data_IF_553786229328
#
_entry.id   IF_553786229328
#
_cell.length_a   1.000
_cell.length_b   1.000
_cell.length_c   1.000
_cell.angle_alpha   90.00
_cell.angle_beta   90.00
_cell.angle_gamma   90.00
#
_symmetry.space_group_name_H-M   'P 1'
#
loop_
_entity.id
_entity.type
_entity.pdbx_description
1 polymer ?
#
# COMPACT_ATOMS: atom_id res chain seq x y z
N UNK A 1 1.08 14.37 29.95
CA UNK A 1 1.20 14.03 28.24
C UNK A 1 1.53 12.90 27.75
N UNK A 2 0.85 12.41 26.83
CA UNK A 2 0.84 11.18 26.53
C UNK A 2 1.03 11.61 25.05
N UNK A 3 2.76 11.27 24.41
CA UNK A 3 2.16 10.98 22.71
C UNK A 3 1.54 10.19 22.18
N UNK A 4 1.30 10.60 20.81
CA UNK A 4 -0.04 9.95 19.95
C UNK A 4 -1.10 9.81 20.24
N UNK A 5 -1.68 10.53 21.45
CA UNK A 5 -2.92 10.36 21.57
C UNK A 5 -3.50 12.13 21.81
N UNK A 6 -4.84 11.87 21.45
CA UNK A 6 -5.42 13.50 21.66
C UNK A 6 -5.92 13.60 22.79
N UNK A 7 -5.79 15.11 23.58
CA UNK A 7 -5.35 15.53 24.69
C UNK A 7 -6.34 16.72 24.96
N UNK A 8 -6.95 16.88 26.09
CA UNK A 8 -7.75 18.77 26.34
C UNK A 8 -6.80 19.66 26.87
N UNK A 9 -5.99 20.01 26.29
CA UNK A 9 -4.83 20.95 27.21
C UNK A 9 -5.40 22.07 27.62
N UNK A 10 -4.33 22.45 28.77
CA UNK A 10 -5.18 24.78 28.94
C UNK A 10 -4.86 25.09 27.89
N UNK A 11 -4.67 26.10 27.71
CA UNK A 11 -3.76 27.35 26.86
C UNK A 11 -3.69 28.05 28.14
N UNK A 12 -2.51 28.04 28.51
CA UNK A 12 -1.59 28.99 29.75
C UNK A 12 -0.87 30.22 29.20
N UNK A 13 -0.49 30.33 28.14
CA UNK A 13 0.30 31.10 27.85
C UNK A 13 0.38 31.62 26.28
N UNK A 14 0.05 32.83 25.84
CA UNK A 14 0.59 33.15 24.26
C UNK A 14 1.83 33.46 24.30
N UNK A 15 2.57 33.02 23.03
CA UNK A 15 4.26 33.42 23.02
C UNK A 15 4.18 33.62 21.52
N UNK A 16 5.99 33.97 21.34
CA UNK A 16 5.91 34.51 20.06
C UNK A 16 5.63 32.80 18.57
N UNK A 17 5.69 32.22 18.51
CA UNK A 17 5.71 31.20 17.74
C UNK A 17 4.03 30.14 18.29
N UNK A 18 3.40 30.68 19.01
CA UNK A 18 2.04 30.16 19.35
C UNK A 18 1.40 30.29 20.57
N UNK A 19 1.00 29.44 21.34
CA UNK A 19 0.73 28.96 22.77
C UNK A 19 1.23 27.76 23.26
N UNK A 20 1.60 27.97 24.75
CA UNK A 20 1.64 26.63 25.62
C UNK A 20 0.68 26.11 26.11
N UNK A 21 0.84 24.87 25.80
CA UNK A 21 -0.85 24.26 26.47
C UNK A 21 0.13 23.01 27.92
N UNK A 22 -0.65 22.96 28.43
CA UNK A 22 -0.38 22.35 29.78
C UNK A 22 -1.79 21.23 30.13
N UNK A 23 -1.45 20.52 31.15
CA UNK A 23 -2.51 19.27 31.88
C UNK A 23 -3.08 20.27 32.50
N UNK A 24 -2.55 21.24 33.51
CA UNK A 24 -3.32 21.97 34.24
C UNK A 24 -2.50 23.18 34.36
N UNK A 25 -3.32 24.45 34.73
CA UNK A 25 -3.01 25.53 34.37
C UNK A 25 -1.59 25.75 35.52
N UNK A 26 -1.47 25.28 36.42
CA UNK A 26 -0.50 25.08 37.34
C UNK A 26 0.84 24.40 37.19
N UNK A 27 0.56 23.65 36.30
CA UNK A 27 1.47 22.67 36.02
C UNK A 27 3.23 23.52 34.95
N UNK A 28 4.22 22.54 35.31
CA UNK A 28 5.49 23.64 34.98
C UNK A 28 6.15 22.93 33.50
N UNK A 29 5.28 21.97 33.49
CA UNK A 29 5.41 21.18 31.44
C UNK A 29 4.30 21.77 30.81
N UNK A 30 4.97 22.28 29.77
CA UNK A 30 4.39 22.71 28.44
C UNK A 30 4.74 22.44 27.43
N UNK A 31 3.73 22.14 26.48
CA UNK A 31 3.64 21.70 25.09
C UNK A 31 3.36 22.77 24.30
N UNK A 32 3.75 23.16 22.57
CA UNK A 32 3.88 24.49 22.14
C UNK A 32 2.71 23.86 20.97
N UNK A 33 1.65 24.55 21.10
CA UNK A 33 0.91 24.27 19.67
C UNK A 33 1.19 26.08 18.91
N UNK A 34 1.57 25.09 17.40
CA UNK A 34 1.94 26.67 16.40
C UNK A 34 0.62 28.08 16.42
N UNK A 35 1.48 28.84 16.16
CA UNK A 35 0.55 29.88 15.95
C UNK A 35 -0.39 29.45 14.89
N UNK A 36 -0.25 28.93 13.28
CA UNK A 36 -1.15 28.31 12.45
C UNK A 36 -2.16 27.66 13.03
N UNK A 37 -2.39 27.17 14.54
CA UNK A 37 -3.08 25.94 14.20
C UNK A 37 -4.03 26.46 15.65
N UNK A 38 -4.00 27.38 16.05
CA UNK A 38 -4.59 27.82 17.65
C UNK A 38 -5.66 28.20 17.02
N UNK A 39 -6.99 27.71 17.73
CA UNK A 39 -8.15 28.29 17.08
C UNK A 39 -8.21 29.62 17.05
N UNK A 40 -9.50 30.70 16.35
CA UNK A 40 -9.15 32.28 16.20
C UNK A 40 -9.94 32.65 17.16
N UNK A 41 -10.83 31.76 18.14
CA UNK A 41 -11.38 32.29 19.59
C UNK A 41 -11.02 31.90 20.72
N UNK A 42 -9.88 30.92 21.05
CA UNK A 42 -9.15 30.63 21.65
C UNK A 42 -8.54 31.54 22.75
N UNK A 43 -9.04 31.32 24.18
CA UNK A 43 -8.46 32.30 25.12
C UNK A 43 -7.75 31.86 26.09
N UNK A 44 -6.99 32.32 26.71
CA UNK A 44 -6.05 31.12 27.93
C UNK A 44 -6.82 31.15 29.19
N UNK A 45 -6.32 29.87 29.58
CA UNK A 45 -7.28 29.75 30.35
C UNK A 45 -8.20 28.30 30.16
N UNK A 46 -8.38 28.28 28.76
CA UNK A 46 -9.95 27.15 28.09
C UNK A 46 -8.72 25.85 27.61
N UNK A 47 -9.56 25.00 27.79
CA UNK A 47 -8.92 23.68 26.92
C UNK A 47 -8.82 23.29 25.74
N UNK A 48 -7.92 23.34 24.91
CA UNK A 48 -8.23 23.06 23.37
C UNK A 48 -7.38 21.44 23.06
N UNK A 49 -8.04 21.04 22.54
CA UNK A 49 -8.70 19.45 22.08
C UNK A 49 -7.36 19.44 20.95
N UNK A 50 -5.82 18.63 21.29
CA UNK A 50 -5.04 18.11 20.45
C UNK A 50 -4.77 17.27 20.25
N UNK A 51 -3.38 16.70 19.53
CA UNK A 51 -2.73 15.65 19.21
C UNK A 51 -1.62 15.77 19.32
N UNK A 52 -0.74 15.13 19.90
CA UNK A 52 0.94 15.15 20.64
C UNK A 52 1.51 14.52 20.09
N UNK A 53 2.46 14.98 19.01
CA UNK A 53 3.71 14.42 18.40
C UNK A 53 4.90 14.70 18.57
N UNK A 54 5.97 14.41 17.86
CA UNK A 54 7.26 14.93 18.10
C UNK A 54 7.34 15.62 16.64
N UNK A 55 8.35 16.97 16.97
CA UNK A 55 8.52 18.08 15.38
C UNK A 55 9.80 17.11 15.22
N UNK A 56 10.85 18.02 14.02
CA UNK A 56 11.60 17.72 13.37
C UNK A 56 12.83 17.58 13.93
N UNK A 57 12.93 17.93 15.38
CA UNK A 57 14.08 18.18 16.65
C UNK A 57 13.46 17.21 17.64
N UNK A 58 12.57 16.42 17.39
CA UNK A 58 12.16 15.08 18.53
C UNK A 58 11.68 15.65 19.86
N UNK A 59 10.87 17.13 19.63
CA UNK A 59 10.52 17.66 20.58
C UNK A 59 9.14 17.11 20.66
N UNK A 60 8.56 17.32 21.71
CA UNK A 60 6.90 17.04 21.86
C UNK A 60 6.56 18.51 21.54
N UNK A 61 5.18 18.44 20.75
CA UNK A 61 4.46 19.73 20.04
C UNK A 61 3.42 18.71 19.87
N UNK A 62 1.69 19.61 20.31
CA UNK A 62 0.84 19.96 19.74
C UNK A 62 0.01 20.15 18.67
N UNK A 63 -0.47 19.53 18.02
CA UNK A 63 -1.41 20.02 16.42
C UNK A 63 -3.09 19.87 16.90
N UNK A 64 -3.65 21.08 16.11
CA UNK A 64 -5.11 20.45 16.13
C UNK A 64 -5.42 19.84 14.78
N UNK A 65 -4.10 19.82 13.46
CA UNK A 65 -4.67 19.15 12.29
C UNK A 65 -4.83 17.15 13.24
N UNK A 66 -5.50 16.65 12.32
CA UNK A 66 -5.98 15.27 12.53
C UNK A 66 -5.05 14.01 11.81
N UNK A 67 -4.37 13.71 12.40
CA UNK A 67 -3.38 12.51 11.40
C UNK A 67 -4.21 11.71 11.25
N UNK A 68 -3.36 10.65 10.02
CA UNK A 68 -4.55 9.74 9.03
C UNK A 68 -4.85 8.55 10.14
N UNK A 69 -3.92 8.53 10.80
CA UNK A 69 -4.05 7.55 11.76
C UNK A 69 -3.43 7.45 13.51
N UNK A 70 -3.98 6.77 14.27
CA UNK A 70 -3.37 6.90 15.89
C UNK A 70 -2.73 5.45 16.28
N UNK A 71 -2.14 5.43 17.63
CA UNK A 71 -1.97 4.06 18.19
C UNK A 71 -3.00 3.28 18.03
N UNK A 72 -2.17 1.77 17.17
CA UNK A 72 -3.44 0.95 17.40
C UNK A 72 -4.51 0.72 16.33
N UNK A 73 -4.44 1.54 15.15
CA UNK A 73 -5.08 1.86 13.94
C UNK A 73 -3.89 1.53 12.89
N UNK A 74 -4.59 1.58 11.97
CA UNK A 74 -3.92 1.53 10.55
C UNK A 74 -4.53 2.26 9.50
N UNK A 75 -4.27 2.80 8.11
CA UNK A 75 -4.32 3.08 7.58
C UNK A 75 -3.61 3.57 5.90
N UNK A 76 -3.95 4.05 4.94
CA UNK A 76 -3.31 3.59 3.48
C UNK A 76 -2.21 5.28 3.91
N UNK A 77 -1.18 5.24 3.82
CA UNK A 77 -0.42 6.12 3.38
C UNK A 77 0.39 6.38 2.44
N UNK A 78 0.37 7.26 1.65
CA UNK A 78 1.07 7.72 0.96
C UNK A 78 2.76 7.83 0.77
N UNK A 79 3.44 7.04 0.18
CA UNK A 79 5.05 7.38 0.01
C UNK A 79 5.70 8.70 -0.60
N UNK A 80 6.39 9.37 0.08
CA UNK A 80 6.76 10.79 -0.55
C UNK A 80 7.97 10.56 -0.59
N UNK A 81 8.96 10.19 -0.03
CA UNK A 81 9.65 9.64 -0.24
C UNK A 81 10.49 8.27 0.54
N UNK A 82 11.75 7.95 -0.33
CA UNK A 82 12.58 7.04 -0.10
C UNK A 82 13.84 7.29 0.15
N UNK A 83 14.25 7.39 1.61
CA UNK A 83 15.77 7.47 1.47
C UNK A 83 16.77 6.57 2.00
N UNK A 84 17.99 6.82 2.80
CA UNK A 84 18.85 6.00 2.97
C UNK A 84 18.67 4.97 4.27
N UNK A 85 18.08 5.45 5.38
CA UNK A 85 16.96 4.69 6.25
C UNK A 85 15.99 4.03 6.03
N UNK A 86 14.67 4.37 5.49
CA UNK A 86 13.70 4.01 5.33
C UNK A 86 12.42 4.84 4.04
N UNK A 87 11.54 5.09 4.38
CA UNK A 87 10.72 5.83 4.28
C UNK A 87 10.02 6.48 4.77
N UNK A 88 9.51 7.96 3.76
CA UNK A 88 8.32 9.33 4.74
C UNK A 88 7.29 9.00 4.25
N UNK A 89 6.06 9.19 5.12
CA UNK A 89 4.74 8.66 4.54
C UNK A 89 4.05 10.28 5.05
N UNK A 90 3.22 10.37 4.01
CA UNK A 90 2.24 11.93 4.26
C UNK A 90 0.85 10.70 5.38
N UNK A 91 1.09 11.18 6.54
CA UNK A 91 -0.01 10.93 7.23
C UNK A 91 -0.61 12.26 7.76
N UNK A 92 -0.53 13.36 7.51
CA UNK A 92 -1.33 14.14 7.73
C UNK A 92 -1.30 15.72 8.47
N UNK A 93 0.29 14.96 9.19
CA UNK A 93 0.79 16.45 9.73
C UNK A 93 1.99 16.72 8.83
N UNK A 94 2.63 17.97 10.08
CA UNK A 94 3.62 18.54 8.98
C UNK A 94 5.05 17.84 9.36
N UNK A 95 5.27 17.12 9.82
CA UNK A 95 6.64 16.15 10.05
C UNK A 95 5.80 14.79 9.61
N UNK A 96 6.87 14.19 8.49
CA UNK A 96 5.99 13.27 7.56
C UNK A 96 6.11 11.85 8.52
N UNK A 97 6.00 10.54 8.73
CA UNK A 97 5.81 9.43 9.23
C UNK A 97 7.21 8.43 8.82
N UNK A 98 7.96 7.82 9.56
CA UNK A 98 8.75 7.61 9.33
C UNK A 98 8.25 5.90 9.08
N UNK A 99 9.07 5.26 7.94
CA UNK A 99 8.51 4.14 7.78
C UNK A 99 10.01 3.30 7.87
N UNK A 100 10.65 2.71 8.94
CA UNK A 100 12.12 2.20 8.93
C UNK A 100 12.31 0.75 7.92
N UNK A 101 13.23 0.60 7.31
CA UNK A 101 13.64 -0.68 6.33
C UNK A 101 13.13 -1.78 7.16
N UNK A 102 13.16 -2.24 8.18
CA UNK A 102 13.24 -2.87 9.05
C UNK A 102 11.81 -3.81 9.59
N UNK A 103 11.00 -2.44 9.20
CA UNK A 103 9.26 -2.62 9.26
C UNK A 103 8.76 -2.98 8.01
N UNK A 104 9.40 -2.46 6.88
CA UNK A 104 8.76 -3.06 5.47
C UNK A 104 8.94 -4.59 5.25
N UNK A 105 7.62 -4.68 4.88
CA UNK A 105 7.61 -6.35 4.19
C UNK A 105 7.90 -6.34 2.79
N UNK A 106 7.79 -5.39 2.18
CA UNK A 106 8.55 -5.42 0.77
C UNK A 106 9.03 -3.31 0.51
N UNK A 107 9.56 -4.04 -1.21
CA UNK A 107 9.88 -2.34 -1.47
C UNK A 107 9.10 -1.82 -1.34
N UNK A 108 9.10 -0.12 -1.18
CA UNK A 108 7.93 0.56 -1.73
C UNK A 108 9.04 1.79 -2.58
N UNK A 109 8.09 2.75 -3.24
CA UNK A 109 8.38 3.69 -4.20
C UNK A 109 7.59 5.13 -4.05
N UNK A 110 8.23 5.75 -3.71
CA UNK A 110 7.54 7.69 -3.88
C UNK A 110 6.55 7.57 -5.13
N UNK A 111 5.12 7.42 -4.24
CA UNK A 111 3.84 7.78 -4.77
C UNK A 111 3.29 6.33 -4.53
N UNK A 112 3.63 5.09 -4.10
CA UNK A 112 3.17 4.14 -3.68
C UNK A 112 2.29 4.95 -2.51
N UNK A 113 0.87 3.78 -2.40
CA UNK A 113 0.19 3.99 -1.11
C UNK A 113 -0.52 2.71 -0.88
N UNK A 114 0.32 2.80 0.90
CA UNK A 114 0.28 1.27 1.64
C UNK A 114 -0.44 1.32 2.68
N UNK A 115 -0.63 0.25 3.30
CA UNK A 115 -1.26 -0.11 4.52
C UNK A 115 -0.48 -0.13 5.79
N UNK A 116 -0.57 0.79 6.46
CA UNK A 116 0.44 0.83 7.43
C UNK A 116 -0.12 0.63 8.90
N UNK A 117 0.54 0.79 9.86
CA UNK A 117 -0.01 0.74 11.46
C UNK A 117 1.07 1.36 12.01
N UNK A 118 0.78 2.35 13.18
CA UNK A 118 1.43 3.25 13.91
C UNK A 118 1.80 2.43 15.08
N UNK A 119 3.29 2.50 15.46
CA UNK A 119 4.01 2.04 16.74
C UNK A 119 4.83 3.34 17.39
N UNK A 120 5.04 3.19 18.68
CA UNK A 120 6.06 4.10 19.22
C UNK A 120 7.69 3.43 19.43
N UNK A 121 8.85 3.76 18.99
CA UNK A 121 9.58 2.92 18.81
C UNK A 121 10.66 2.66 20.10
N UNK A 122 11.85 2.05 20.46
CA UNK A 122 12.56 2.78 21.26
C UNK A 122 13.07 3.54 21.82
N UNK A 123 13.02 4.44 21.09
CA UNK A 123 13.50 5.66 21.01
C UNK A 123 12.44 6.88 21.41
N UNK A 124 11.38 6.20 21.62
CA UNK A 124 9.93 7.42 21.69
C UNK A 124 9.80 8.19 20.73
N UNK A 125 9.98 7.77 19.44
CA UNK A 125 9.36 8.67 18.20
C UNK A 125 8.04 7.10 17.42
N UNK A 126 7.18 8.16 16.87
CA UNK A 126 6.37 7.72 16.50
C UNK A 126 6.92 7.49 14.90
N UNK A 127 7.05 6.07 14.24
CA UNK A 127 6.93 4.84 13.41
C UNK A 127 6.26 4.67 12.68
N UNK A 128 5.80 4.21 11.39
CA UNK A 128 4.89 3.71 10.93
C UNK A 128 5.60 1.87 10.80
N UNK A 129 4.67 1.10 10.30
CA UNK A 129 5.12 -0.73 10.06
C UNK A 129 4.28 -0.80 9.40
N UNK A 130 4.87 -1.79 8.59
CA UNK A 130 4.21 -2.53 7.51
C UNK A 130 3.46 -4.12 8.15
N UNK A 131 4.11 -4.46 9.07
CA UNK A 131 3.60 -5.55 9.67
C UNK A 131 2.42 -6.07 10.35
N UNK A 132 2.07 -6.61 10.84
CA UNK A 132 0.75 -7.21 11.53
C UNK A 132 -0.67 -6.32 11.34
N UNK A 133 -0.14 -6.07 10.19
CA UNK A 133 -1.92 -5.99 9.67
C UNK A 133 -3.23 -6.96 9.28
N UNK A 134 -2.67 -8.37 9.05
CA UNK A 134 -3.24 -9.30 9.67
C UNK A 134 -4.66 -9.91 10.68
N UNK A 135 -3.75 -9.58 11.88
CA UNK A 135 -4.29 -9.05 13.32
C UNK A 135 -5.41 -7.82 13.24
N UNK A 136 -5.27 -6.90 12.60
CA UNK A 136 -6.17 -5.88 13.07
C UNK A 136 -7.08 -5.62 11.92
N UNK A 137 -6.52 -6.20 10.45
CA UNK A 137 -8.37 -6.23 9.88
C UNK A 137 -9.47 -7.69 9.94
N UNK A 138 -10.26 -6.66 10.09
CA UNK A 138 -11.66 -7.22 10.50
C UNK A 138 -12.45 -8.69 9.52
N UNK A 139 -12.23 -9.38 10.27
CA UNK A 139 -12.85 -11.02 9.78
C UNK A 139 -14.62 -10.79 9.77
N UNK A 140 -14.96 -10.16 10.25
CA UNK A 140 -16.40 -9.53 9.91
C UNK A 140 -17.11 -9.36 8.50
N UNK A 141 -16.94 -9.99 7.72
CA UNK A 141 -16.72 -9.63 6.30
C UNK A 141 -18.13 -9.69 5.92
N UNK A 142 -18.97 -8.35 5.69
CA UNK A 142 -20.10 -8.47 4.96
C UNK A 142 -20.78 -9.08 3.18
N UNK A 143 -19.36 -9.58 2.90
CA UNK A 143 -19.13 -10.41 1.63
C UNK A 143 -19.63 -11.60 1.38
N UNK A 144 -19.82 -12.00 0.31
CA UNK A 144 -20.94 -13.53 -0.12
C UNK A 144 -20.06 -13.91 -1.52
N UNK A 145 -19.95 -15.20 -1.32
CA UNK A 145 -19.05 -16.12 -2.75
C UNK A 145 -19.75 -15.40 -3.92
N UNK A 146 -19.42 -15.14 -4.97
CA UNK A 146 -19.24 -14.44 -6.07
C UNK A 146 -19.48 -12.70 -6.40
N UNK A 147 -19.46 -12.56 -5.39
CA UNK A 147 -19.77 -10.86 -5.43
C UNK A 147 -17.85 -10.53 -5.58
N UNK A 148 -17.96 -9.28 -6.76
CA UNK A 148 -17.23 -8.58 -6.99
C UNK A 148 -16.69 -7.41 -5.59
N UNK A 149 -14.94 -7.68 -5.54
CA UNK A 149 -15.12 -6.44 -4.25
C UNK A 149 -13.22 -5.95 -4.96
N UNK A 150 -13.54 -4.81 -4.20
CA UNK A 150 -12.24 -4.15 -4.59
C UNK A 150 -11.58 -4.09 -3.17
N UNK A 151 -10.11 -4.17 -3.13
CA UNK A 151 -9.38 -4.16 -2.14
C UNK A 151 -7.64 -4.02 -2.69
N UNK A 152 -6.92 -3.52 -1.32
CA UNK A 152 -5.40 -3.60 -1.54
C UNK A 152 -4.23 -4.53 -0.79
N UNK A 153 -3.44 -4.92 -1.94
CA UNK A 153 -2.63 -5.95 -1.67
C UNK A 153 -1.60 -5.24 -0.50
N UNK A 154 -1.61 -5.74 0.54
CA UNK A 154 -0.60 -5.39 1.57
C UNK A 154 0.56 -6.56 1.79
N UNK A 155 0.60 -7.44 1.33
CA UNK A 155 1.60 -8.67 1.82
C UNK A 155 1.56 -10.01 1.00
N UNK A 156 2.86 -10.37 0.82
CA UNK A 156 3.14 -11.42 0.05
C UNK A 156 3.34 -12.89 0.79
N UNK A 157 3.12 -13.94 0.68
CA UNK A 157 3.68 -14.96 1.36
C UNK A 157 3.76 -15.89 0.81
N UNK A 158 4.55 -16.71 0.70
CA UNK A 158 5.23 -17.93 -0.24
C UNK A 158 4.34 -19.14 0.20
N UNK A 159 3.66 -19.29 1.23
CA UNK A 159 3.16 -20.36 1.81
C UNK A 159 1.37 -19.94 1.89
N UNK A 160 0.69 -18.97 1.69
CA UNK A 160 -0.50 -18.47 2.15
C UNK A 160 -0.92 -17.75 0.57
N UNK A 161 -0.21 -17.32 0.01
CA UNK A 161 -0.33 -16.38 -1.43
C UNK A 161 -0.37 -14.62 -1.18
N UNK A 162 -1.30 -14.23 -1.51
CA UNK A 162 -1.51 -12.74 -1.60
C UNK A 162 -2.36 -12.38 -0.49
N UNK A 163 -2.08 -11.41 0.48
CA UNK A 163 -3.09 -10.91 1.44
C UNK A 163 -3.53 -9.37 0.94
N UNK A 164 -4.55 -9.06 1.11
CA UNK A 164 -5.42 -8.11 0.53
C UNK A 164 -6.54 -7.58 1.42
N UNK A 165 -6.52 -6.48 1.81
CA UNK A 165 -7.15 -5.79 2.82
C UNK A 165 -8.76 -5.39 1.89
N UNK A 166 -9.63 -5.95 1.62
CA UNK A 166 -10.82 -5.53 1.11
C UNK A 166 -11.48 -4.38 1.28
N UNK A 167 -11.99 -3.40 0.63
CA UNK A 167 -12.20 -2.02 1.60
C UNK A 167 -11.48 -1.19 2.66
N UNK A 168 -9.95 -1.38 2.08
CA UNK A 168 -8.70 -1.18 3.65
C UNK A 168 -9.49 -1.60 5.18
N UNK A 169 -10.19 -2.64 5.06
CA UNK A 169 -10.38 -3.00 6.26
C UNK A 169 -11.04 -4.79 6.25
N UNK A 170 -11.62 -5.46 5.21
CA UNK A 170 -11.76 -6.77 5.73
C UNK A 170 -10.49 -7.93 5.27
N UNK A 171 -10.07 -8.96 6.34
CA UNK A 171 -9.26 -9.83 5.74
C UNK A 171 -9.37 -10.59 4.66
N UNK A 172 -8.51 -10.77 3.81
CA UNK A 172 -8.94 -11.28 2.12
C UNK A 172 -7.46 -11.88 1.65
N UNK A 173 -7.64 -13.59 1.09
CA UNK A 173 -6.02 -13.56 0.43
C UNK A 173 -6.08 -14.03 -1.50
N UNK A 174 -5.84 -13.70 -1.74
CA UNK A 174 -4.90 -14.81 -3.18
C UNK A 174 -4.71 -15.94 -3.09
N UNK A 175 -4.82 -17.13 -3.47
CA UNK A 175 -4.31 -18.54 -2.97
C UNK A 175 -2.51 -18.24 -4.21
N UNK A 176 -1.88 -18.58 -3.74
CA UNK A 176 -0.81 -19.22 -4.38
C UNK A 176 -1.14 -20.33 -5.24
N UNK A 177 -2.45 -20.55 -5.44
CA UNK A 177 -2.29 -21.39 -6.83
C UNK A 177 -2.72 -20.52 -8.01
N UNK A 178 -3.15 -19.39 -7.96
CA UNK A 178 -3.56 -18.18 -8.78
C UNK A 178 -1.60 -17.51 -9.00
N UNK A 179 -2.01 -16.86 -10.39
CA UNK A 179 -0.63 -16.35 -10.69
C UNK A 179 -0.64 -14.69 -9.84
N UNK A 180 -0.19 -14.35 -9.53
CA UNK A 180 0.01 -13.04 -8.78
C UNK A 180 1.29 -12.39 -9.10
N UNK A 181 2.19 -12.91 -10.12
CA UNK A 181 3.66 -11.94 -9.84
C UNK A 181 3.86 -10.28 -10.57
N UNK A 182 2.15 -10.31 -10.82
CA UNK A 182 2.23 -9.20 -11.29
C UNK A 182 1.85 -8.16 -10.43
N UNK A 183 1.40 -8.41 -9.45
CA UNK A 183 0.84 -7.46 -8.12
C UNK A 183 2.35 -6.73 -7.67
N UNK A 184 1.93 -5.80 -6.96
CA UNK A 184 3.17 -4.95 -6.03
C UNK A 184 2.28 -4.56 -4.63
N UNK A 185 2.76 -4.36 -3.46
CA UNK A 185 2.02 -3.54 -2.39
C UNK A 185 1.70 -2.72 -2.90
N UNK A 186 0.66 -2.20 -1.95
CA UNK A 186 -0.30 -1.07 -2.95
C UNK A 186 -1.12 -0.69 -3.93
N UNK A 187 -0.93 -1.90 -4.91
CA UNK A 187 -2.18 -1.90 -5.88
C UNK A 187 -3.56 -2.44 -5.16
N UNK A 188 -4.89 -2.07 -5.60
CA UNK A 188 -5.73 -1.90 -5.47
C UNK A 188 -5.96 -2.22 -6.81
N UNK A 189 -6.78 -3.72 -6.31
CA UNK A 189 -7.24 -5.09 -7.33
C UNK A 189 -8.76 -5.10 -7.39
N UNK A 190 -9.45 -5.05 -7.97
CA UNK A 190 -11.32 -6.00 -7.89
C UNK A 190 -10.72 -7.40 -8.40
N UNK A 191 -11.32 -7.91 -7.19
CA UNK A 191 -11.47 -9.60 -7.61
C UNK A 191 -12.23 -10.01 -6.95
N UNK A 192 -12.83 -11.45 -7.36
CA UNK A 192 -14.12 -12.16 -7.07
C UNK A 192 -13.61 -12.98 -5.93
N UNK A 193 -14.94 -12.90 -4.96
CA UNK A 193 -14.76 -14.03 -3.90
C UNK A 193 -15.31 -15.03 -4.35
N UNK A 194 -13.65 -16.30 -3.61
CA UNK A 194 -14.80 -17.74 -4.13
C UNK A 194 -15.19 -18.13 -3.10
N UNK A 195 -14.61 -18.17 -1.88
CA UNK A 195 -14.79 -18.24 -0.69
C UNK A 195 -15.17 -17.44 0.69
N UNK A 196 -16.26 -17.62 1.06
CA UNK A 196 -15.98 -16.87 2.62
C UNK A 196 -15.68 -18.22 3.55
N UNK A 197 -14.48 -18.12 4.55
CA UNK A 197 -14.20 -18.72 5.64
C UNK A 197 -15.10 -19.06 6.92
N UNK A 198 -15.30 -19.85 7.72
CA UNK A 198 -15.18 -20.19 8.99
C UNK A 198 -15.45 -18.99 9.81
N UNK A 199 -14.10 -18.43 9.93
CA UNK A 199 -13.55 -17.19 10.80
C UNK A 199 -13.94 -15.62 10.12
N UNK A 200 -14.62 -16.01 9.05
CA UNK A 200 -14.77 -14.85 7.97
C UNK A 200 -13.92 -14.25 6.97
N UNK A 201 -12.75 -14.64 6.63
CA UNK A 201 -11.71 -13.91 5.61
C UNK A 201 -12.37 -14.27 4.35
N UNK A 202 -11.90 -13.96 3.41
CA UNK A 202 -12.39 -14.10 2.10
C UNK A 202 -11.14 -14.88 1.24
N UNK A 203 -11.78 -15.71 0.63
CA UNK A 203 -10.39 -16.40 -0.55
C UNK A 203 -10.77 -15.50 -1.76
N UNK A 204 -9.97 -15.13 -2.54
CA UNK A 204 -10.21 -13.84 -3.87
C UNK A 204 -9.57 -14.87 -5.01
N UNK A 205 -10.07 -14.49 -5.85
CA UNK A 205 -9.64 -15.11 -7.61
C UNK A 205 -9.64 -13.70 -8.38
N UNK A 206 -8.31 -13.78 -9.45
CA UNK A 206 -8.40 -12.23 -10.08
C UNK A 206 -8.73 -13.16 -11.76
N UNK A 207 -9.07 -14.18 -11.83
CA UNK A 207 -8.99 -15.42 -12.61
C UNK A 207 -9.78 -14.54 -14.02
N UNK A 208 -10.83 -13.86 -13.96
CA UNK A 208 -11.93 -13.53 -15.32
C UNK A 208 -10.44 -12.79 -15.67
N UNK A 209 -10.09 -11.21 -14.88
CA UNK A 209 -9.48 -10.14 -15.55
C UNK A 209 -8.16 -10.67 -15.83
N UNK A 210 -7.49 -11.57 -14.91
CA UNK A 210 -6.54 -12.05 -15.73
C UNK A 210 -6.44 -13.40 -17.14
N UNK A 211 -7.60 -13.58 -17.15
CA UNK A 211 -7.85 -14.04 -18.73
C UNK A 211 -7.82 -12.77 -20.01
N UNK A 212 -8.84 -12.24 -19.31
CA UNK A 212 -9.08 -10.71 -20.11
C UNK A 212 -7.78 -10.37 -20.62
N UNK A 213 -6.80 -10.00 -19.82
CA UNK A 213 -5.04 -9.26 -19.82
C UNK A 213 -4.68 -10.06 -20.57
N UNK A 214 -4.82 -11.74 -20.70
CA UNK A 214 -3.96 -12.62 -21.22
C UNK A 214 -3.93 -12.91 -22.67
N UNK A 215 -5.78 -12.54 -23.14
CA UNK A 215 -6.15 -12.22 -24.42
C UNK A 215 -5.85 -10.97 -25.05
N UNK A 216 -5.59 -9.95 -24.39
CA UNK A 216 -4.81 -8.35 -24.67
C UNK A 216 -3.45 -8.65 -24.98
N UNK A 217 -2.80 -8.77 -23.87
CA UNK A 217 -1.35 -9.16 -24.28
C UNK A 217 -1.24 -10.43 -25.23
N UNK A 218 -1.97 -11.35 -25.61
CA UNK A 218 -1.96 -12.62 -26.84
C UNK A 218 -2.37 -11.43 -28.20
N UNK A 219 -3.11 -10.58 -28.49
CA UNK A 219 -3.15 -10.30 -29.37
C UNK A 219 -2.08 -9.25 -29.68
N UNK A 220 -1.69 -8.53 -28.86
CA UNK A 220 -0.44 -7.49 -28.88
C UNK A 220 1.08 -8.51 -29.35
N UNK A 221 1.01 -9.62 -28.86
CA UNK A 221 1.75 -10.61 -29.60
C UNK A 221 1.98 -10.90 -31.37
N UNK A 222 0.78 -10.95 -31.39
CA UNK A 222 0.01 -11.61 -32.77
C UNK A 222 0.07 -10.37 -34.00
N UNK A 223 0.30 -9.35 -33.11
CA UNK A 223 0.10 -7.77 -33.84
C UNK A 223 1.71 -7.72 -34.46
N UNK A 224 2.91 -8.10 -33.38
CA UNK A 224 4.18 -7.87 -33.85
C UNK A 224 4.30 -9.15 -33.95
N UNK A 225 4.12 -10.27 -34.20
CA UNK A 225 4.20 -11.03 -35.25
C UNK A 225 4.01 -11.08 -36.67
N UNK A 226 2.86 -10.09 -37.28
CA UNK A 226 2.57 -9.22 -38.09
C UNK A 226 3.63 -8.36 -38.40
N UNK A 227 4.05 -7.57 -37.46
CA UNK A 227 4.96 -6.68 -37.97
C UNK A 227 6.73 -7.09 -38.27
N UNK A 228 6.55 -8.57 -37.68
CA UNK A 228 8.08 -9.14 -38.24
C UNK A 228 8.14 -10.39 -39.02
N UNK A 229 6.72 -10.21 -40.61
CA UNK A 229 6.56 -11.01 -41.43
C UNK A 229 6.39 -12.47 -40.29
N UNK A 230 5.54 -12.66 -39.74
CA UNK A 230 5.21 -14.04 -38.64
C UNK A 230 6.00 -14.47 -37.79
N UNK A 231 7.66 -14.02 -38.03
CA UNK A 231 8.47 -15.08 -37.24
C UNK A 231 9.11 -13.29 -36.06
N UNK A 232 8.91 -13.45 -34.83
CA UNK A 232 9.81 -13.48 -33.87
C UNK A 232 11.36 -13.46 -33.83
N UNK A 233 11.93 -12.13 -33.28
CA UNK A 233 13.74 -11.99 -33.62
C UNK A 233 14.29 -13.00 -32.27
N UNK A 234 13.16 -12.96 -31.60
CA UNK A 234 13.73 -13.45 -30.30
C UNK A 234 12.55 -14.88 -29.46
N UNK A 235 12.79 -15.79 -28.70
CA UNK A 235 12.08 -16.61 -27.98
C UNK A 235 11.41 -15.89 -26.76
N UNK A 236 10.73 -16.70 -25.88
CA UNK A 236 10.44 -16.66 -24.18
C UNK A 236 11.78 -16.95 -23.48
N UNK A 237 12.77 -17.32 -23.58
CA UNK A 237 14.23 -17.05 -23.24
C UNK A 237 14.95 -16.29 -23.20
N UNK A 238 14.58 -15.03 -23.94
CA UNK A 238 15.28 -13.76 -23.99
C UNK A 238 15.13 -13.05 -22.88
N UNK A 239 16.58 -11.92 -22.48
CA UNK A 239 16.11 -11.12 -21.40
C UNK A 239 15.06 -10.55 -20.91
N UNK A 240 14.64 -10.63 -19.41
CA UNK A 240 13.51 -9.10 -19.32
C UNK A 240 13.64 -7.76 -20.62
N UNK A 241 14.77 -7.44 -20.60
CA UNK A 241 15.20 -6.19 -20.68
C UNK A 241 14.60 -6.41 -22.39
N UNK A 242 14.95 -7.04 -23.24
CA UNK A 242 14.52 -7.28 -24.79
C UNK A 242 13.26 -7.69 -24.48
N UNK A 243 12.93 -8.36 -23.84
CA UNK A 243 11.03 -8.92 -23.99
C UNK A 243 10.23 -7.15 -23.92
N UNK A 244 10.94 -6.36 -22.80
CA UNK A 244 10.12 -5.48 -22.09
C UNK A 244 9.96 -4.76 -23.36
N UNK A 245 11.52 -3.96 -23.78
CA UNK A 245 11.92 -2.97 -24.91
C UNK A 245 10.64 -3.45 -26.23
N UNK A 246 10.45 -4.86 -26.94
CA UNK A 246 10.08 -5.49 -28.05
C UNK A 246 8.52 -5.38 -28.17
N UNK A 247 8.00 -6.07 -26.14
CA UNK A 247 6.48 -5.86 -26.34
C UNK A 247 5.95 -5.27 -25.44
N UNK A 248 6.96 -4.39 -24.18
CA UNK A 248 5.57 -3.95 -23.61
C UNK A 248 5.23 -5.03 -22.59
N UNK A 249 5.77 -6.09 -22.51
CA UNK A 249 5.43 -7.00 -21.49
C UNK A 249 6.11 -7.26 -20.79
N UNK A 250 6.15 -7.87 -18.89
CA UNK A 250 7.07 -8.61 -18.40
C UNK A 250 7.39 -9.74 -18.86
N UNK A 251 8.17 -10.50 -18.52
CA UNK A 251 8.94 -11.64 -18.97
C UNK A 251 7.83 -13.00 -18.82
N UNK A 252 7.24 -13.05 -17.38
CA UNK A 252 6.38 -13.24 -17.02
C UNK A 252 4.53 -13.27 -17.56
N UNK A 253 4.59 -12.31 -18.11
CA UNK A 253 3.09 -12.00 -18.97
C UNK A 253 3.35 -12.44 -20.49
N UNK A 254 4.50 -12.05 -21.10
CA UNK A 254 4.72 -12.83 -22.17
C UNK A 254 4.98 -13.79 -22.70
N UNK A 255 5.79 -14.79 -21.53
CA UNK A 255 5.25 -16.00 -21.62
C UNK A 255 3.83 -16.47 -20.94
N UNK A 256 3.31 -15.92 -20.37
CA UNK A 256 1.33 -16.51 -20.15
C UNK A 256 0.92 -16.43 -21.71
N UNK A 257 1.50 -15.30 -22.36
CA UNK A 257 0.64 -15.21 -23.52
C UNK A 257 1.18 -15.93 -25.09
N UNK A 258 1.92 -16.27 -24.44
CA UNK A 258 3.04 -16.99 -25.87
C UNK A 258 2.70 -18.96 -25.45
N UNK A 259 2.27 -19.37 -24.21
CA UNK A 259 1.73 -20.89 -23.75
C UNK A 259 0.25 -20.61 -24.31
N UNK A 260 -0.64 -19.17 -23.88
CA UNK A 260 -1.92 -19.20 -24.35
C UNK A 260 -2.10 -19.28 -26.53
N UNK A 261 -0.75 -18.88 -26.80
CA UNK A 261 -1.34 -18.77 -28.12
C UNK A 261 -0.69 -20.43 -28.77
N UNK A 262 0.23 -20.61 -28.12
CA UNK A 262 0.37 -21.90 -28.34
C UNK A 262 -0.74 -22.90 -28.09
N UNK A 263 -1.54 -23.03 -27.06
CA UNK A 263 -1.95 -23.97 -27.07
C UNK A 263 -3.56 -23.51 -27.55
N UNK A 264 -3.84 -22.56 -27.99
CA UNK A 264 -4.86 -22.34 -29.14
C UNK A 264 -4.30 -22.53 -30.47
N UNK A 265 -3.13 -23.08 -31.01
CA UNK A 265 -2.69 -23.55 -32.18
C UNK A 265 -2.27 -21.81 -33.19
N UNK A 266 -2.23 -20.88 -32.38
CA UNK A 266 -2.27 -19.42 -33.24
C UNK A 266 -0.53 -19.41 -33.62
N UNK A 267 0.12 -19.94 -32.85
CA UNK A 267 1.93 -19.47 -33.17
C UNK A 267 1.99 -21.58 -32.78
N UNK A 268 3.63 -21.26 -33.74
CA UNK A 268 4.77 -22.87 -33.34
C UNK A 268 5.85 -21.90 -32.98
N UNK A 269 6.16 -23.24 -31.56
CA UNK A 269 7.72 -22.75 -31.27
C UNK A 269 8.67 -23.81 -31.93
N UNK A 270 9.42 -23.34 -32.83
CA UNK A 270 10.57 -24.20 -33.58
C UNK A 270 11.65 -23.37 -33.71
N UNK A 271 12.58 -24.28 -33.88
CA UNK A 271 14.34 -23.55 -33.34
C UNK A 271 14.10 -22.51 -32.78
N UNK A 272 13.93 -22.29 -31.03
CA UNK A 272 13.94 -21.47 -30.17
C UNK A 272 13.69 -20.29 -31.05
N UNK A 273 12.67 -20.25 -32.00
CA UNK A 273 11.81 -19.08 -32.79
C UNK A 273 10.33 -19.33 -32.39
N UNK A 274 9.59 -18.10 -31.92
CA UNK A 274 7.83 -17.97 -32.34
C UNK A 274 7.34 -17.59 -33.74
N UNK A 275 6.45 -18.06 -34.05
CA UNK A 275 6.12 -18.37 -35.58
C UNK A 275 4.63 -18.16 -35.27
N UNK A 276 4.05 -17.48 -36.43
CA UNK A 276 2.67 -17.34 -36.52
C UNK A 276 2.14 -18.79 -37.40
N UNK A 277 1.01 -19.28 -36.48
CA UNK A 277 0.61 -20.40 -37.49
C UNK A 277 -0.18 -19.73 -38.90
N UNK A 278 -0.07 -20.40 -39.74
CA UNK A 278 -0.89 -19.66 -40.80
C UNK A 278 -2.05 -20.96 -40.88
N UNK A 279 -3.38 -20.80 -40.63
CA UNK A 279 -4.35 -21.53 -40.94
C UNK A 279 -5.11 -21.62 -41.96
#
# INVERSE_FOLDING_TARGET
>A
MKLAEYQDLYYVKKVEFGVYLAEDMGSEVHVLLPSKQVPEDAKPGEKIRVFLYKDSKDRLIATTNTPKLTLGEYAPLVVKEVGKIGAFLDWGLEKDLFLPYKEMTSRVEAGDEILVTLYIDKSKRLCASMKGLYDLLSKDSPYQKDQMVTGRVYEFSDNFGTFVAVDDRFSARIPNSEDHSFLKIGDVIEAKVTAVKPDGKLDLTLREKAYIQMDTDAEKILELLDSYAGVLPFSEKASPEVIKRETGLSKAAFKRAIGHLYKERKITLDGGKIRKSFV
#
